data_IF_738546399779
#
_entry.id   IF_738546399779
#
_cell.length_a   1.000
_cell.length_b   1.000
_cell.length_c   1.000
_cell.angle_alpha   90.00
_cell.angle_beta   90.00
_cell.angle_gamma   90.00
#
_symmetry.space_group_name_H-M   'P 1'
#
loop_
_entity.id
_entity.type
_entity.pdbx_description
1 polymer ?
#
# COMPACT_ATOMS: atom_id res chain seq x y z
N UNK A 1 28.85 -29.85 47.86
CA UNK A 1 28.32 -28.62 47.52
C UNK A 1 26.76 -28.43 47.50
N UNK A 2 26.40 -29.52 47.92
CA UNK A 2 24.66 -29.05 48.07
C UNK A 2 23.93 -30.56 49.17
N UNK A 3 24.87 -30.39 50.26
CA UNK A 3 24.28 -30.90 51.58
C UNK A 3 23.32 -29.82 52.21
N UNK A 4 23.21 -28.62 51.90
CA UNK A 4 22.26 -28.00 52.14
C UNK A 4 20.39 -28.02 51.74
N UNK A 5 20.49 -28.32 50.64
CA UNK A 5 19.38 -28.81 49.84
C UNK A 5 18.85 -29.78 50.41
N UNK A 6 19.50 -31.06 50.62
CA UNK A 6 18.89 -32.43 51.37
C UNK A 6 18.52 -31.92 52.88
N UNK A 7 19.27 -30.95 53.74
CA UNK A 7 18.93 -31.02 55.13
C UNK A 7 17.21 -29.93 54.78
N UNK A 8 16.95 -29.36 53.78
CA UNK A 8 16.01 -28.60 53.74
C UNK A 8 14.69 -29.21 53.82
N UNK A 9 15.17 -30.58 53.03
CA UNK A 9 13.46 -31.12 52.51
C UNK A 9 13.20 -32.26 53.80
N UNK A 10 14.36 -32.13 54.64
CA UNK A 10 14.33 -33.80 55.69
C UNK A 10 13.49 -33.15 57.15
N UNK A 11 13.83 -32.03 57.83
CA UNK A 11 13.14 -31.47 58.98
C UNK A 11 11.80 -30.88 58.67
N UNK A 12 10.89 -31.09 57.87
CA UNK A 12 9.78 -30.32 57.80
C UNK A 12 8.76 -30.86 59.01
N UNK A 13 8.86 -32.04 59.77
CA UNK A 13 8.42 -32.63 60.99
C UNK A 13 8.15 -31.39 61.93
N UNK A 14 9.34 -30.41 62.50
CA UNK A 14 9.63 -29.87 63.72
C UNK A 14 8.90 -28.53 63.22
N UNK A 15 8.10 -28.09 62.72
CA UNK A 15 7.50 -26.73 62.20
C UNK A 15 6.17 -26.06 62.89
N UNK A 16 6.03 -25.47 63.38
CA UNK A 16 4.54 -25.46 63.99
C UNK A 16 3.70 -24.27 63.14
N UNK A 17 2.18 -24.82 62.84
CA UNK A 17 1.63 -24.26 61.95
C UNK A 17 1.24 -22.90 61.94
N UNK A 18 0.71 -22.39 61.20
CA UNK A 18 0.75 -20.57 61.00
C UNK A 18 -0.59 -20.54 61.59
N UNK A 19 -1.72 -21.32 61.54
CA UNK A 19 -2.58 -20.96 62.91
C UNK A 19 -2.09 -21.15 64.41
N UNK A 20 -0.69 -21.42 64.58
CA UNK A 20 -0.43 -21.18 65.80
C UNK A 20 0.09 -19.96 66.46
N UNK A 21 0.76 -19.29 65.61
CA UNK A 21 1.18 -17.80 65.56
C UNK A 21 -0.07 -16.73 65.96
N UNK A 22 -1.36 -17.19 64.89
CA UNK A 22 -2.69 -16.58 65.19
C UNK A 22 -3.21 -16.90 66.65
N UNK A 23 -2.31 -17.48 67.70
CA UNK A 23 -2.84 -18.07 68.51
C UNK A 23 -4.20 -18.50 68.46
N UNK A 24 -4.68 -18.98 66.87
CA UNK A 24 -5.83 -19.86 67.12
C UNK A 24 -7.35 -19.06 67.08
N UNK A 25 -6.98 -17.44 66.91
CA UNK A 25 -8.20 -16.54 67.56
C UNK A 25 -8.79 -16.42 65.79
N UNK A 26 -10.29 -16.85 66.09
CA UNK A 26 -10.82 -16.99 65.23
C UNK A 26 -11.44 -15.93 64.22
N UNK A 27 -11.24 -14.51 64.86
CA UNK A 27 -11.63 -13.08 63.92
C UNK A 27 -9.81 -13.29 62.89
N UNK A 28 -9.07 -13.49 63.46
CA UNK A 28 -7.73 -12.76 62.70
C UNK A 28 -7.90 -14.24 61.80
N UNK A 29 -8.09 -15.75 61.73
CA UNK A 29 -8.27 -16.64 61.03
C UNK A 29 -9.12 -16.53 60.14
N UNK A 30 -10.06 -16.11 60.09
CA UNK A 30 -11.19 -15.88 59.24
C UNK A 30 -11.03 -14.45 58.18
N UNK A 31 -10.19 -13.24 58.57
CA UNK A 31 -9.75 -12.53 57.78
C UNK A 31 -8.88 -12.73 56.77
N UNK A 32 -7.65 -13.83 57.39
CA UNK A 32 -7.17 -13.99 56.30
C UNK A 32 -7.53 -15.20 55.48
N UNK A 33 -8.26 -16.31 56.02
CA UNK A 33 -8.54 -17.47 55.07
C UNK A 33 -9.62 -16.48 54.06
N UNK A 34 -10.26 -15.94 54.24
CA UNK A 34 -11.49 -15.38 53.33
C UNK A 34 -10.67 -14.24 52.36
N UNK A 35 -10.13 -13.41 52.82
CA UNK A 35 -8.98 -12.60 51.78
C UNK A 35 -8.07 -13.50 50.87
N UNK A 36 -7.44 -14.22 51.66
CA UNK A 36 -6.76 -15.08 50.92
C UNK A 36 -7.24 -16.20 49.53
N UNK A 37 -8.84 -16.45 50.04
CA UNK A 37 -10.12 -17.55 49.17
C UNK A 37 -10.30 -16.31 48.20
N UNK A 38 -10.63 -15.45 48.78
CA UNK A 38 -10.91 -14.30 47.16
C UNK A 38 -9.79 -13.97 46.15
N UNK A 39 -8.87 -13.55 46.59
CA UNK A 39 -7.16 -13.05 45.96
C UNK A 39 -6.95 -14.30 44.81
N UNK A 40 -6.92 -15.68 45.18
CA UNK A 40 -6.92 -17.05 44.68
C UNK A 40 -7.86 -16.88 43.79
N UNK A 41 -9.17 -16.89 44.45
CA UNK A 41 -10.30 -16.81 43.22
C UNK A 41 -9.87 -15.71 42.14
N UNK A 42 -9.75 -14.96 42.09
CA UNK A 42 -9.79 -13.61 41.59
C UNK A 42 -8.38 -14.27 40.25
N UNK A 43 -7.46 -14.54 40.91
CA UNK A 43 -5.87 -14.90 40.27
C UNK A 43 -6.41 -15.69 39.70
N UNK A 44 -7.27 -17.16 39.74
CA UNK A 44 -7.41 -18.13 38.63
C UNK A 44 -8.26 -17.83 37.56
N UNK A 45 -8.57 -16.80 38.04
CA UNK A 45 -10.22 -16.24 36.95
C UNK A 45 -9.64 -15.67 35.54
N UNK A 46 -8.81 -14.63 36.35
CA UNK A 46 -7.94 -13.71 35.08
C UNK A 46 -7.60 -14.52 34.16
N UNK A 47 -6.38 -16.05 35.05
CA UNK A 47 -5.98 -15.94 33.27
C UNK A 47 -6.57 -17.14 32.78
N UNK A 48 -7.96 -17.82 33.12
CA UNK A 48 -8.95 -18.05 32.39
C UNK A 48 -9.42 -17.03 31.10
N UNK A 49 -9.74 -16.36 31.72
CA UNK A 49 -10.28 -14.95 30.55
C UNK A 49 -9.27 -13.98 29.64
N UNK A 50 -8.00 -14.42 30.20
CA UNK A 50 -7.08 -13.92 29.01
C UNK A 50 -7.12 -15.07 28.13
N UNK A 51 -6.89 -16.84 28.35
CA UNK A 51 -6.36 -17.11 27.71
C UNK A 51 -7.78 -17.72 26.60
N UNK A 52 -8.69 -17.24 26.94
CA UNK A 52 -10.18 -17.09 26.10
C UNK A 52 -10.17 -15.81 25.50
N UNK A 53 -9.86 -14.94 25.78
CA UNK A 53 -9.36 -13.78 24.60
C UNK A 53 -8.45 -14.07 23.71
N UNK A 54 -6.98 -14.31 24.09
CA UNK A 54 -5.74 -15.00 23.60
C UNK A 54 -6.42 -16.05 22.36
N UNK A 55 -7.39 -16.90 22.66
CA UNK A 55 -7.88 -18.08 21.73
C UNK A 55 -9.01 -17.30 21.03
N UNK A 56 -9.55 -16.50 21.49
CA UNK A 56 -10.34 -16.10 19.89
C UNK A 56 -10.20 -14.52 19.41
N UNK A 57 -8.64 -14.19 19.87
CA UNK A 57 -7.82 -13.11 19.58
C UNK A 57 -6.69 -13.51 18.19
N UNK A 58 -6.40 -13.66 16.62
CA UNK A 58 -5.93 -14.16 16.48
C UNK A 58 -4.70 -13.40 15.85
N UNK A 59 -4.93 -11.87 15.81
CA UNK A 59 -4.21 -10.61 15.43
C UNK A 59 -3.52 -10.44 16.02
N UNK A 60 -3.32 -10.99 17.41
CA UNK A 60 -1.90 -10.20 17.93
C UNK A 60 -1.00 -10.86 17.63
N UNK A 61 0.25 -9.94 17.90
CA UNK A 61 1.10 -10.42 17.41
C UNK A 61 2.86 -10.72 18.44
N UNK A 62 1.94 -10.08 19.95
CA UNK A 62 2.55 -10.39 21.15
C UNK A 62 1.94 -11.58 22.00
N UNK A 63 1.11 -12.59 21.71
CA UNK A 63 0.33 -13.67 22.48
C UNK A 63 1.02 -14.61 23.66
N UNK A 64 2.30 -14.45 23.59
CA UNK A 64 3.14 -14.99 24.62
C UNK A 64 3.06 -14.25 25.92
N UNK A 65 3.23 -12.95 25.93
CA UNK A 65 3.03 -12.20 26.55
C UNK A 65 1.85 -12.33 27.50
N UNK A 66 0.17 -12.75 27.00
CA UNK A 66 -0.76 -13.09 27.74
C UNK A 66 -0.53 -14.22 28.60
N UNK A 67 0.13 -14.80 28.16
CA UNK A 67 0.61 -16.02 28.18
C UNK A 67 1.45 -16.22 29.74
N UNK A 68 2.78 -15.47 29.56
CA UNK A 68 3.26 -14.53 30.61
C UNK A 68 2.65 -14.33 31.92
N UNK A 69 1.70 -13.18 31.61
CA UNK A 69 0.76 -12.51 32.44
C UNK A 69 -0.06 -13.32 33.15
N UNK A 70 -1.09 -14.24 32.37
CA UNK A 70 -1.47 -15.49 32.88
C UNK A 70 -0.74 -16.01 34.20
N UNK A 71 0.53 -17.01 33.38
CA UNK A 71 1.24 -18.14 34.33
C UNK A 71 1.70 -16.83 35.39
N UNK A 72 2.71 -15.90 35.42
CA UNK A 72 2.46 -15.48 36.77
C UNK A 72 1.43 -15.42 37.91
N UNK A 73 0.41 -14.52 37.07
CA UNK A 73 -1.05 -14.82 38.22
C UNK A 73 -1.53 -15.72 38.96
N UNK A 74 -1.51 -17.22 37.82
CA UNK A 74 -1.63 -18.36 38.52
C UNK A 74 -1.08 -18.62 39.92
N UNK A 75 0.79 -18.02 39.28
CA UNK A 75 1.79 -18.60 40.25
C UNK A 75 1.77 -18.37 41.44
N UNK A 76 1.04 -15.91 41.95
CA UNK A 76 0.80 -15.56 42.79
C UNK A 76 -0.32 -16.36 43.23
N UNK A 77 -1.79 -16.40 42.33
CA UNK A 77 -2.59 -17.45 42.88
C UNK A 77 -2.49 -18.41 43.71
N UNK A 78 -1.78 -19.48 43.41
CA UNK A 78 -0.88 -20.38 44.06
C UNK A 78 -0.67 -19.92 45.53
N UNK A 79 -0.17 -18.92 45.93
CA UNK A 79 0.72 -18.59 47.14
C UNK A 79 0.20 -18.10 47.79
N UNK A 80 -1.46 -18.12 47.76
CA UNK A 80 -2.12 -17.60 48.61
C UNK A 80 -3.11 -18.93 48.83
N UNK A 81 -3.62 -19.70 48.41
CA UNK A 81 -3.68 -20.89 48.54
C UNK A 81 -2.59 -22.03 49.36
N UNK A 82 -1.53 -21.69 49.13
CA UNK A 82 -0.39 -21.77 49.84
C UNK A 82 -0.52 -21.48 51.66
N UNK A 83 -0.53 -20.18 51.81
CA UNK A 83 -0.62 -19.35 52.41
C UNK A 83 -1.94 -19.47 53.85
N UNK A 84 -3.33 -20.15 52.86
CA UNK A 84 -4.43 -21.03 53.54
C UNK A 84 -3.48 -22.41 54.25
N UNK A 85 -3.21 -23.13 53.35
CA UNK A 85 -2.45 -24.47 53.84
C UNK A 85 -1.92 -24.36 55.01
N UNK A 86 -0.71 -23.41 54.97
CA UNK A 86 0.17 -23.21 56.28
C UNK A 86 -0.18 -23.21 57.66
N UNK A 87 -1.60 -22.50 57.49
CA UNK A 87 -2.57 -22.13 58.89
C UNK A 87 -2.69 -23.61 59.63
N UNK A 88 -2.93 -24.86 59.13
CA UNK A 88 -2.71 -26.00 59.60
C UNK A 88 -1.65 -27.03 59.45
N UNK A 89 -0.99 -26.99 58.13
CA UNK A 89 -0.38 -27.48 57.75
C UNK A 89 1.36 -27.09 57.39
N UNK A 90 2.09 -27.24 57.85
CA UNK A 90 4.13 -26.23 57.99
C UNK A 90 4.64 -26.84 57.20
N UNK A 91 3.89 -26.70 55.76
CA UNK A 91 4.54 -26.65 54.85
C UNK A 91 5.37 -25.36 53.95
N UNK A 92 6.13 -25.14 55.00
CA UNK A 92 6.79 -24.20 54.58
C UNK A 92 7.99 -23.87 53.76
N UNK A 93 8.10 -25.05 53.54
CA UNK A 93 9.18 -25.17 52.12
C UNK A 93 8.97 -25.15 50.81
N UNK A 94 7.47 -25.64 50.75
CA UNK A 94 6.80 -25.47 49.61
C UNK A 94 5.89 -24.36 49.28
N UNK A 95 5.89 -23.38 50.31
CA UNK A 95 5.16 -22.29 49.90
C UNK A 95 6.41 -21.50 49.43
N UNK A 96 7.63 -21.87 50.27
CA UNK A 96 9.50 -21.28 49.54
C UNK A 96 9.44 -21.05 48.55
N UNK A 97 9.38 -22.53 47.71
CA UNK A 97 9.64 -23.05 46.82
C UNK A 97 8.81 -22.08 45.17
N UNK A 98 7.17 -22.18 45.96
CA UNK A 98 6.13 -21.56 44.71
C UNK A 98 6.65 -19.91 45.12
N UNK A 99 6.69 -19.00 46.07
CA UNK A 99 7.21 -17.91 45.85
C UNK A 99 8.61 -17.39 45.26
N UNK A 100 9.22 -18.48 45.32
CA UNK A 100 10.65 -18.48 44.58
C UNK A 100 10.43 -18.46 43.43
N UNK A 101 9.61 -19.67 42.79
CA UNK A 101 9.36 -19.41 41.16
C UNK A 101 8.55 -18.11 40.75
N UNK A 102 7.39 -17.69 41.66
CA UNK A 102 6.74 -16.27 41.29
C UNK A 102 7.46 -15.25 41.08
N UNK A 103 8.48 -15.05 42.17
CA UNK A 103 9.71 -14.29 42.03
C UNK A 103 9.93 -14.05 40.97
N UNK A 104 10.72 -15.19 40.18
CA UNK A 104 11.20 -15.22 38.69
C UNK A 104 10.45 -15.11 37.88
N UNK A 105 9.56 -15.83 38.10
CA UNK A 105 8.31 -15.69 36.78
C UNK A 105 8.06 -14.07 36.14
N UNK A 106 7.80 -13.24 37.66
CA UNK A 106 7.71 -12.19 37.32
C UNK A 106 9.09 -10.93 37.21
N UNK A 107 10.16 -11.42 37.50
CA UNK A 107 11.40 -10.99 37.54
C UNK A 107 11.69 -10.81 35.42
N UNK A 108 11.55 -12.35 35.25
CA UNK A 108 11.39 -12.44 33.54
C UNK A 108 10.40 -11.17 33.08
N UNK A 109 9.10 -11.44 33.45
CA UNK A 109 7.78 -10.64 32.95
C UNK A 109 8.38 -9.37 32.86
N UNK A 110 8.95 -8.78 33.75
CA UNK A 110 9.48 -7.37 33.33
C UNK A 110 10.42 -7.07 33.05
N UNK A 111 11.71 -7.84 32.76
CA UNK A 111 12.33 -7.65 31.71
C UNK A 111 12.18 -7.93 30.55
N UNK A 112 11.13 -8.90 30.16
CA UNK A 112 10.98 -8.81 28.73
C UNK A 112 9.54 -7.67 27.84
N UNK A 113 8.83 -7.25 28.80
CA UNK A 113 7.78 -6.04 28.87
C UNK A 113 8.81 -4.37 28.53
N UNK A 114 9.67 -4.00 29.31
CA UNK A 114 9.97 -3.17 29.09
C UNK A 114 10.57 -2.95 28.07
N UNK A 115 11.55 -3.64 27.20
CA UNK A 115 11.82 -3.47 25.84
C UNK A 115 10.86 -3.57 24.75
N UNK A 116 9.66 -4.42 25.03
CA UNK A 116 8.40 -4.13 24.23
C UNK A 116 7.27 -2.92 24.03
N UNK A 117 7.42 -2.11 25.68
CA UNK A 117 6.36 -0.91 25.47
C UNK A 117 6.61 0.06 24.10
N UNK A 118 8.23 0.62 23.65
CA UNK A 118 8.29 1.40 22.99
C UNK A 118 8.34 0.50 21.50
N UNK A 119 7.92 -0.58 21.43
CA UNK A 119 7.71 -1.25 20.20
C UNK A 119 5.78 -1.16 20.13
N UNK A 120 5.45 -1.07 21.66
CA UNK A 120 3.96 -1.26 20.93
C UNK A 120 3.20 0.01 20.86
N UNK A 121 4.06 1.37 21.14
CA UNK A 121 4.08 2.79 21.40
C UNK A 121 4.40 3.00 19.36
N UNK A 122 5.09 2.52 18.69
CA UNK A 122 5.34 2.64 16.92
C UNK A 122 4.35 1.98 16.54
N UNK A 123 3.10 1.28 16.75
CA UNK A 123 1.86 0.62 16.17
C UNK A 123 1.05 1.94 15.79
N UNK A 124 0.61 1.81 14.38
CA UNK A 124 -0.47 2.89 14.46
C UNK A 124 -1.93 2.54 15.42
N UNK A 125 -1.94 3.81 15.32
CA UNK A 125 -3.82 3.66 16.26
C UNK A 125 -4.74 3.58 15.00
N UNK A 126 -6.04 2.78 15.72
CA UNK A 126 -7.03 2.45 14.97
C UNK A 126 -7.29 3.91 14.08
N UNK A 127 -7.19 5.01 14.96
CA UNK A 127 -8.01 6.59 14.03
C UNK A 127 -6.80 6.64 13.66
N UNK A 128 -5.71 6.62 13.67
CA UNK A 128 -4.30 7.02 12.56
C UNK A 128 -4.99 6.08 10.99
N UNK A 129 -4.77 4.50 11.29
CA UNK A 129 -5.04 3.72 10.18
C UNK A 129 -6.12 4.31 9.67
N UNK A 130 -7.42 4.78 9.91
CA UNK A 130 -8.68 5.13 9.38
C UNK A 130 -8.41 6.62 8.46
N UNK A 131 -7.52 6.90 8.89
CA UNK A 131 -7.34 8.81 8.47
C UNK A 131 -6.48 8.42 7.31
N UNK A 132 -5.27 7.60 7.41
CA UNK A 132 -4.46 6.97 6.49
C UNK A 132 -5.29 6.79 5.57
N UNK A 133 -6.08 5.61 4.97
CA UNK A 133 -7.05 5.08 4.29
C UNK A 133 -7.78 5.72 3.91
N UNK A 134 -8.40 6.74 4.39
CA UNK A 134 -9.56 7.77 4.14
C UNK A 134 -8.48 8.84 2.98
N UNK A 135 -7.46 9.27 3.44
CA UNK A 135 -6.78 10.41 2.94
C UNK A 135 -6.37 9.41 1.21
N UNK A 136 -5.51 8.12 1.34
CA UNK A 136 -5.36 7.39 0.58
C UNK A 136 -6.17 7.12 -0.73
N UNK A 137 -8.00 7.17 -0.08
CA UNK A 137 -8.80 7.05 -0.78
C UNK A 137 -9.26 8.08 -1.45
N UNK A 138 -8.69 9.42 -1.65
CA UNK A 138 -9.20 10.82 -1.03
C UNK A 138 -8.26 11.31 -2.70
N UNK A 139 -6.66 10.79 -2.27
CA UNK A 139 -5.74 10.77 -3.46
C UNK A 139 -6.46 10.02 -4.81
N UNK A 140 -6.73 8.75 -4.43
CA UNK A 140 -7.01 7.86 -5.84
C UNK A 140 -8.46 8.10 -6.57
N UNK A 141 -9.41 8.91 -5.62
CA UNK A 141 -10.66 9.58 -6.47
C UNK A 141 -10.38 10.88 -6.96
N UNK A 142 -9.14 11.81 -6.62
CA UNK A 142 -9.42 13.24 -7.42
C UNK A 142 -8.18 12.87 -7.94
N UNK A 143 -7.80 11.32 -8.82
CA UNK A 143 -6.52 11.88 -9.70
C UNK A 143 -7.41 12.14 -10.99
N UNK A 144 -7.06 12.48 -12.03
CA UNK A 144 -7.52 13.13 -12.92
C UNK A 144 -7.81 12.07 -14.08
N UNK A 145 -7.25 11.12 -14.15
CA UNK A 145 -6.96 9.67 -14.87
C UNK A 145 -7.78 8.54 -14.18
N UNK A 146 -8.56 7.87 -15.09
CA UNK A 146 -9.59 6.73 -15.11
C UNK A 146 -8.59 5.62 -14.44
N UNK A 147 -8.58 4.98 -13.21
CA UNK A 147 -7.77 3.93 -12.50
C UNK A 147 -9.09 3.53 -12.05
N UNK A 148 -8.09 1.71 -12.27
CA UNK A 148 -8.90 0.72 -11.93
C UNK A 148 -7.52 -0.36 -11.37
N UNK A 149 -8.05 -1.40 -10.53
CA UNK A 149 -7.04 -2.43 -10.18
C UNK A 149 -7.33 -3.74 -10.18
N UNK A 150 -6.92 -4.47 -10.56
CA UNK A 150 -7.24 -5.99 -11.28
C UNK A 150 -6.04 -6.63 -10.55
N UNK A 151 -6.71 -7.53 -10.11
CA UNK A 151 -5.72 -9.05 -9.42
C UNK A 151 -5.45 -9.94 -11.11
N UNK A 152 -4.13 -10.55 -10.51
CA UNK A 152 -3.38 -11.88 -11.70
C UNK A 152 -4.15 -12.24 -12.76
N UNK A 153 -5.53 -12.76 -12.50
CA UNK A 153 -7.05 -12.77 -13.13
C UNK A 153 -7.85 -12.07 -14.35
N UNK A 154 -7.63 -10.42 -13.60
CA UNK A 154 -7.96 -8.90 -14.73
C UNK A 154 -9.32 -8.72 -14.01
N UNK A 155 -9.44 -9.32 -12.42
CA UNK A 155 -11.07 -8.76 -12.12
C UNK A 155 -10.44 -8.01 -11.48
N UNK A 156 -11.54 -7.25 -11.77
CA UNK A 156 -11.39 -5.58 -11.00
C UNK A 156 -11.91 -5.57 -9.61
N UNK A 157 -10.68 -4.97 -8.45
CA UNK A 157 -11.02 -5.16 -7.22
C UNK A 157 -11.09 -3.41 -6.76
N UNK A 158 -10.52 -2.51 -7.34
CA UNK A 158 -10.60 -0.86 -6.93
C UNK A 158 -11.10 -0.11 -7.99
N UNK A 159 -11.71 0.83 -8.37
CA UNK A 159 -11.84 2.37 -9.59
C UNK A 159 -12.43 3.22 -8.65
N UNK A 160 -11.45 4.21 -9.38
CA UNK A 160 -11.41 5.41 -8.98
C UNK A 160 -12.70 6.19 -9.84
N UNK A 161 -13.24 7.46 -8.41
CA UNK A 161 -14.79 7.79 -9.58
C UNK A 161 -14.49 8.13 -10.87
N UNK A 162 -13.32 8.81 -11.86
CA UNK A 162 -13.05 9.33 -12.45
C UNK A 162 -13.37 8.05 -13.58
N UNK A 163 -12.46 6.86 -13.16
CA UNK A 163 -13.04 5.29 -14.45
C UNK A 163 -14.27 5.40 -14.56
N UNK A 164 -15.00 5.35 -13.15
CA UNK A 164 -16.89 5.10 -13.56
C UNK A 164 -17.23 6.32 -14.29
N UNK A 165 -17.18 7.43 -13.97
CA UNK A 165 -17.36 8.67 -15.22
C UNK A 165 -17.00 8.10 -16.46
N UNK A 166 -16.03 7.95 -16.90
CA UNK A 166 -15.28 7.60 -18.43
C UNK A 166 -15.79 6.11 -18.73
N UNK A 167 -15.91 5.33 -18.16
CA UNK A 167 -16.67 4.24 -18.35
C UNK A 167 -17.95 3.57 -18.55
N UNK A 168 -18.91 4.81 -17.47
CA UNK A 168 -20.05 5.09 -17.25
C UNK A 168 -20.75 4.15 -16.68
N UNK A 169 -20.09 3.04 -15.91
CA UNK A 169 -20.86 2.06 -15.02
C UNK A 169 -20.70 2.45 -13.44
N UNK A 170 -21.72 1.72 -12.88
CA UNK A 170 -21.49 2.25 -11.06
C UNK A 170 -20.36 1.26 -10.67
N UNK A 171 -19.67 1.84 -9.61
CA UNK A 171 -18.68 1.05 -8.53
C UNK A 171 -19.39 -0.51 -8.23
N UNK A 172 -20.50 -0.38 -8.14
CA UNK A 172 -20.56 -2.15 -7.82
C UNK A 172 -21.09 -2.43 -9.05
N UNK A 173 -21.28 -2.09 -10.12
CA UNK A 173 -20.92 -3.00 -11.40
C UNK A 173 -19.68 -3.33 -12.10
N UNK A 174 -18.72 -2.86 -11.72
CA UNK A 174 -17.57 -2.76 -12.38
C UNK A 174 -16.76 -3.73 -11.02
N UNK A 175 -16.79 -3.64 -9.87
CA UNK A 175 -16.27 -4.82 -8.77
C UNK A 175 -16.71 -5.89 -8.88
N UNK A 176 -15.23 -6.82 -8.85
CA UNK A 176 -15.86 -7.81 -9.49
C UNK A 176 -16.10 -8.70 -10.55
N UNK A 177 -16.09 -7.92 -11.73
CA UNK A 177 -16.35 -7.97 -13.12
C UNK A 177 -14.54 -7.97 -13.31
N UNK A 178 -14.28 -8.87 -15.17
CA UNK A 178 -13.28 -8.64 -15.77
C UNK A 178 -12.90 -7.38 -16.23
N UNK A 179 -12.04 -7.26 -16.42
CA UNK A 179 -11.20 -5.79 -17.13
C UNK A 179 -11.29 -5.91 -18.60
N UNK A 180 -11.53 -7.70 -19.18
CA UNK A 180 -11.53 -7.79 -20.37
C UNK A 180 -12.86 -7.75 -21.22
N UNK A 181 -13.87 -7.48 -20.53
CA UNK A 181 -15.45 -7.21 -20.48
C UNK A 181 -15.07 -5.58 -21.38
N UNK A 182 -14.42 -4.76 -20.95
CA UNK A 182 -14.41 -3.20 -21.02
C UNK A 182 -13.50 -3.32 -22.68
N UNK A 183 -13.13 -4.33 -23.12
CA UNK A 183 -12.60 -3.94 -24.60
C UNK A 183 -13.16 -4.81 -25.98
N UNK A 184 -13.79 -4.28 -26.82
CA UNK A 184 -14.10 -4.63 -28.07
C UNK A 184 -12.95 -5.68 -28.75
N UNK A 185 -13.59 -6.46 -29.47
CA UNK A 185 -12.83 -7.51 -30.52
C UNK A 185 -12.48 -6.73 -31.75
N UNK A 186 -10.91 -6.14 -32.05
CA UNK A 186 -9.63 -6.87 -31.72
C UNK A 186 -8.50 -6.49 -30.15
N UNK A 187 -9.44 -5.39 -29.77
CA UNK A 187 -8.50 -4.89 -28.27
C UNK A 187 -8.59 -5.27 -27.15
N UNK A 188 -9.56 -6.39 -27.11
CA UNK A 188 -9.55 -7.54 -25.83
C UNK A 188 -8.09 -8.71 -26.39
N UNK A 189 -8.57 -9.25 -27.21
CA UNK A 189 -6.89 -9.88 -27.70
C UNK A 189 -5.39 -9.00 -27.25
N UNK A 190 -5.52 -8.27 -27.87
CA UNK A 190 -4.03 -7.40 -27.50
C UNK A 190 -4.05 -7.03 -26.23
N UNK A 191 -5.02 -6.69 -25.27
CA UNK A 191 -4.78 -6.58 -23.76
C UNK A 191 -4.83 -7.95 -23.26
N UNK A 192 -5.19 -8.78 -23.38
CA UNK A 192 -4.80 -10.47 -23.07
C UNK A 192 -3.39 -10.56 -22.71
N UNK A 193 -2.81 -10.37 -24.20
CA UNK A 193 -1.70 -10.77 -24.53
C UNK A 193 -0.25 -9.60 -23.54
N UNK A 194 -0.87 -8.36 -23.67
CA UNK A 194 -0.43 -6.97 -23.05
C UNK A 194 -0.35 -7.42 -21.34
N UNK A 195 -1.16 -8.13 -20.96
CA UNK A 195 -1.18 -8.64 -19.10
C UNK A 195 -0.38 -10.21 -19.19
N UNK A 196 -0.43 -10.75 -19.77
CA UNK A 196 -0.10 -12.21 -19.98
C UNK A 196 1.86 -11.94 -20.10
N UNK A 197 2.08 -10.94 -21.41
CA UNK A 197 3.50 -10.43 -20.89
C UNK A 197 3.94 -9.42 -19.57
N UNK A 198 3.20 -9.21 -18.79
CA UNK A 198 3.48 -8.70 -17.53
C UNK A 198 3.35 -9.47 -16.49
N UNK A 199 2.76 -10.33 -16.46
CA UNK A 199 2.77 -11.51 -15.52
C UNK A 199 4.19 -12.44 -15.98
N UNK A 200 4.03 -12.67 -17.26
CA UNK A 200 5.48 -13.62 -16.94
C UNK A 200 6.92 -12.40 -16.98
N UNK A 201 7.03 -10.95 -16.94
CA UNK A 201 7.77 -10.54 -16.71
C UNK A 201 7.65 -10.02 -15.24
N UNK A 202 6.87 -10.49 -14.21
CA UNK A 202 6.44 -9.51 -12.88
C UNK A 202 7.50 -9.49 -11.83
N UNK A 203 8.57 -10.26 -12.25
CA UNK A 203 10.00 -10.08 -11.65
C UNK A 203 11.06 -9.18 -11.80
N UNK A 204 10.74 -8.27 -12.61
CA UNK A 204 11.60 -7.48 -13.36
C UNK A 204 10.89 -6.21 -12.84
N UNK A 205 11.22 -5.02 -12.27
CA UNK A 205 10.76 -3.68 -12.60
C UNK A 205 10.13 -3.10 -13.70
N UNK A 206 9.58 -3.97 -14.46
CA UNK A 206 9.06 -3.26 -15.60
C UNK A 206 8.60 -1.98 -15.96
N UNK A 207 8.96 -0.73 -16.77
CA UNK A 207 8.58 0.17 -17.35
C UNK A 207 7.41 0.18 -17.35
N UNK A 208 6.48 1.22 -16.92
CA UNK A 208 4.56 0.77 -16.98
C UNK A 208 4.44 0.89 -19.19
N UNK A 209 4.05 0.01 -19.16
CA UNK A 209 3.53 0.17 -20.80
C UNK A 209 2.49 0.93 -21.08
N UNK A 210 2.66 1.88 -22.05
CA UNK A 210 1.66 2.35 -22.61
C UNK A 210 1.15 2.51 -24.35
N UNK A 211 -0.02 2.19 -23.92
CA UNK A 211 -0.52 1.91 -25.79
C UNK A 211 -1.99 2.12 -25.55
N UNK A 212 -2.20 2.16 -26.83
CA UNK A 212 -3.58 3.06 -27.18
C UNK A 212 -4.69 1.65 -27.11
N UNK A 213 -6.06 1.88 -26.63
CA UNK A 213 -7.01 1.00 -27.07
C UNK A 213 -7.73 1.87 -27.43
N UNK A 214 -9.25 0.84 -27.41
CA UNK A 214 -10.43 1.26 -27.79
C UNK A 214 -11.20 0.35 -26.81
N UNK A 215 -11.88 1.15 -25.78
CA UNK A 215 -12.64 0.69 -25.01
C UNK A 215 -14.03 1.02 -25.03
N UNK A 216 -14.78 -0.01 -24.72
CA UNK A 216 -16.42 0.15 -24.67
C UNK A 216 -17.15 0.72 -23.36
N UNK A 217 -18.27 2.25 -23.44
CA UNK A 217 -18.61 2.37 -22.29
C UNK A 217 -19.95 1.21 -22.11
N UNK A 218 -20.70 1.42 -21.14
CA UNK A 218 -21.78 0.72 -20.58
C UNK A 218 -23.17 1.00 -21.82
N UNK A 219 -22.57 2.35 -22.32
CA UNK A 219 -23.66 2.82 -23.78
C UNK A 219 -23.40 2.48 -24.85
N UNK A 220 -22.36 1.74 -24.96
CA UNK A 220 -21.97 0.97 -26.07
C UNK A 220 -20.79 1.99 -27.30
N UNK A 221 -20.84 3.42 -26.65
CA UNK A 221 -19.70 3.77 -27.30
C UNK A 221 -18.21 3.60 -26.99
N UNK A 222 -17.43 3.34 -28.27
CA UNK A 222 -16.18 2.92 -28.53
C UNK A 222 -15.47 4.44 -28.16
N UNK A 223 -14.64 4.50 -27.47
CA UNK A 223 -13.40 5.52 -27.31
C UNK A 223 -11.88 5.27 -27.21
N UNK A 224 -12.02 6.14 -27.58
CA UNK A 224 -9.85 5.91 -27.43
C UNK A 224 -9.20 6.46 -26.56
N UNK A 225 -8.63 5.12 -25.91
CA UNK A 225 -8.05 5.68 -24.92
C UNK A 225 -6.20 5.13 -24.49
N UNK A 226 -5.54 6.21 -24.04
CA UNK A 226 -4.47 5.83 -23.40
C UNK A 226 -4.00 4.89 -22.36
N UNK A 227 -4.25 4.02 -22.35
CA UNK A 227 -4.20 2.73 -21.44
C UNK A 227 -2.65 2.49 -21.17
N UNK A 228 -2.14 2.95 -19.58
CA UNK A 228 -0.55 2.29 -19.05
C UNK A 228 -1.02 1.33 -18.03
N UNK A 229 -0.30 0.37 -18.20
CA UNK A 229 -0.38 -0.48 -17.32
C UNK A 229 0.70 -0.89 -16.28
N UNK A 230 0.55 -0.69 -14.95
CA UNK A 230 1.72 -0.81 -13.59
C UNK A 230 1.93 -2.21 -12.91
N UNK A 231 2.55 -2.73 -12.53
CA UNK A 231 2.37 -3.71 -11.94
C UNK A 231 2.83 -3.34 -10.60
N UNK A 232 1.83 -4.17 -9.43
CA UNK A 232 2.02 -3.86 -8.15
C UNK A 232 1.68 -5.33 -7.48
N UNK A 233 3.45 -5.63 -7.12
CA UNK A 233 3.57 -6.56 -6.53
C UNK A 233 3.31 -6.24 -4.55
N UNK A 234 2.38 -7.26 -4.02
CA UNK A 234 1.69 -6.86 -2.63
C UNK A 234 2.04 -8.39 -1.85
N UNK A 235 2.23 -8.79 -0.60
CA UNK A 235 2.31 -9.81 0.04
C UNK A 235 1.15 -10.82 -0.25
N UNK A 236 0.23 -10.35 -1.00
CA UNK A 236 -1.42 -10.73 -1.12
C UNK A 236 -1.16 -11.26 -2.09
N UNK A 237 -0.04 -10.95 -3.47
CA UNK A 237 -0.39 -11.45 -4.41
C UNK A 237 0.04 -10.04 -5.65
N UNK A 238 -0.52 -10.53 -6.99
CA UNK A 238 0.39 -9.58 -8.03
C UNK A 238 -1.14 -9.15 -8.34
N UNK A 239 -0.73 -7.44 -8.27
CA UNK A 239 -2.17 -6.94 -9.23
C UNK A 239 -1.36 -6.06 -9.92
N UNK A 240 -2.23 -5.66 -10.42
CA UNK A 240 -2.57 -4.95 -11.93
C UNK A 240 -3.22 -2.92 -11.80
N UNK A 241 -2.21 -2.12 -11.94
CA UNK A 241 -2.95 -0.46 -11.82
C UNK A 241 -2.87 -0.25 -13.02
N UNK A 242 -4.09 0.21 -13.56
CA UNK A 242 -4.24 0.21 -15.67
C UNK A 242 -4.77 1.77 -14.83
N UNK A 243 -4.76 2.83 -16.12
CA UNK A 243 -4.52 4.11 -15.97
C UNK A 243 -5.60 4.11 -17.35
N UNK A 244 -6.46 4.71 -17.53
CA UNK A 244 -7.20 5.20 -18.63
C UNK A 244 -7.21 6.41 -18.74
N UNK A 245 -6.64 7.02 -20.01
CA UNK A 245 -6.84 8.59 -20.03
C UNK A 245 -7.43 9.00 -21.85
N UNK A 246 -8.37 9.54 -21.50
CA UNK A 246 -9.24 9.69 -22.79
C UNK A 246 -8.74 11.00 -23.69
N UNK A 247 -8.34 10.23 -24.50
CA UNK A 247 -7.22 10.89 -26.31
C UNK A 247 -7.99 11.59 -26.87
N UNK A 248 -9.20 11.86 -27.24
CA UNK A 248 -10.19 11.98 -28.18
C UNK A 248 -10.10 13.47 -28.81
N UNK A 249 -9.68 14.28 -27.28
CA UNK A 249 -9.77 15.94 -27.40
C UNK A 249 -8.37 16.19 -28.07
N UNK A 250 -7.48 15.18 -27.39
CA UNK A 250 -5.95 15.37 -27.79
C UNK A 250 -5.65 14.96 -29.38
N UNK A 251 -6.17 14.12 -30.00
CA UNK A 251 -6.42 13.68 -31.46
C UNK A 251 -7.03 14.60 -32.07
N UNK A 252 -8.39 15.13 -31.77
CA UNK A 252 -9.03 16.25 -32.66
C UNK A 252 -8.05 17.78 -32.65
N UNK A 253 -7.74 17.88 -31.17
CA UNK A 253 -6.85 19.22 -31.79
C UNK A 253 -5.32 19.19 -32.86
N UNK A 254 -4.83 18.30 -32.38
CA UNK A 254 -3.75 17.58 -33.54
C UNK A 254 -4.14 17.60 -35.18
N UNK A 255 -5.74 17.03 -35.16
CA UNK A 255 -6.39 17.12 -36.49
C UNK A 255 -6.64 18.00 -36.98
N UNK A 256 -6.94 18.62 -36.04
CA UNK A 256 -7.87 20.44 -36.39
C UNK A 256 -6.42 21.13 -36.99
N UNK A 257 -5.20 21.09 -36.16
CA UNK A 257 -4.35 21.49 -36.01
C UNK A 257 -3.36 21.43 -37.76
N UNK A 258 -3.02 19.83 -38.01
CA UNK A 258 -2.69 19.12 -39.34
C UNK A 258 -3.52 19.92 -40.40
N UNK A 259 -4.80 19.98 -40.32
CA UNK A 259 -5.97 20.41 -41.46
C UNK A 259 -5.53 22.06 -41.76
N UNK A 260 -5.35 23.02 -40.88
CA UNK A 260 -5.17 23.74 -40.74
C UNK A 260 -3.88 24.14 -41.27
N UNK A 261 -2.87 23.63 -41.06
CA UNK A 261 -1.26 23.73 -41.58
C UNK A 261 -1.58 23.34 -43.34
N UNK A 262 -1.95 22.32 -43.35
CA UNK A 262 -2.57 22.07 -45.01
C UNK A 262 -2.83 23.20 -45.92
N UNK A 263 -4.45 23.48 -45.04
CA UNK A 263 -5.21 24.26 -45.83
C UNK A 263 -4.14 25.55 -46.17
N UNK A 264 -3.57 26.12 -45.49
CA UNK A 264 -2.51 27.27 -45.01
C UNK A 264 -1.63 26.93 -46.30
N UNK A 265 -0.97 25.87 -46.41
CA UNK A 265 0.35 25.48 -47.32
C UNK A 265 -0.40 25.13 -48.61
N UNK A 266 -1.61 24.94 -49.06
CA UNK A 266 -2.16 24.63 -50.38
C UNK A 266 -2.85 26.18 -50.79
N UNK A 267 -3.36 26.77 -49.97
CA UNK A 267 -3.43 28.21 -50.55
C UNK A 267 -2.27 28.96 -50.83
N UNK A 268 -1.20 29.10 -49.78
CA UNK A 268 0.19 29.58 -50.24
C UNK A 268 0.45 29.60 -51.46
N UNK A 269 0.78 27.61 -51.50
CA UNK A 269 1.40 27.45 -52.91
C UNK A 269 0.20 27.69 -54.31
N UNK A 270 -0.69 27.74 -54.22
CA UNK A 270 -1.80 28.76 -54.99
C UNK A 270 -1.64 29.76 -55.93
N UNK A 271 -0.86 30.68 -54.39
CA UNK A 271 -0.71 32.02 -54.72
C UNK A 271 -0.14 32.21 -55.56
N UNK A 272 -0.17 33.19 -57.33
CA UNK A 272 0.64 33.51 -57.85
C UNK A 272 1.96 34.87 -57.53
N UNK A 273 1.69 34.85 -56.59
CA UNK A 273 2.63 35.69 -55.75
C UNK A 273 3.35 35.08 -54.74
N UNK A 274 4.75 35.30 -54.67
CA UNK A 274 5.93 34.95 -54.09
C UNK A 274 5.89 35.38 -52.59
N UNK A 275 5.53 34.00 -51.66
CA UNK A 275 5.10 34.22 -50.43
C UNK A 275 6.13 33.71 -49.03
N UNK A 276 6.45 34.29 -48.42
CA UNK A 276 7.73 33.60 -47.59
C UNK A 276 7.30 34.17 -45.54
N UNK A 277 7.79 33.14 -45.20
CA UNK A 277 7.85 34.14 -43.80
C UNK A 277 9.18 33.61 -43.05
N UNK A 278 9.64 34.67 -42.26
CA UNK A 278 10.88 34.57 -41.56
C UNK A 278 10.98 34.87 -39.90
N UNK A 279 11.88 33.68 -39.12
CA UNK A 279 11.93 34.49 -38.17
C UNK A 279 12.81 35.47 -37.57
N UNK A 280 13.02 36.00 -36.80
CA UNK A 280 13.39 36.98 -36.19
C UNK A 280 15.09 37.57 -36.73
N UNK A 281 15.71 36.50 -37.20
CA UNK A 281 17.26 36.44 -37.57
C UNK A 281 16.86 36.51 -39.09
N UNK A 282 16.05 36.63 -39.97
CA UNK A 282 15.84 36.47 -41.11
C UNK A 282 15.73 35.04 -41.85
N UNK A 283 16.07 33.75 -41.13
CA UNK A 283 15.87 32.71 -41.81
C UNK A 283 14.62 32.12 -41.94
N UNK A 284 14.14 31.75 -43.24
CA UNK A 284 12.92 31.30 -43.71
C UNK A 284 12.18 29.79 -42.78
N UNK A 285 11.22 30.43 -42.14
CA UNK A 285 10.33 29.24 -41.48
C UNK A 285 9.57 29.07 -42.44
N UNK A 286 8.74 29.51 -43.42
CA UNK A 286 8.43 28.99 -44.61
C UNK A 286 8.36 29.59 -45.70
N UNK A 287 8.09 29.26 -47.17
CA UNK A 287 8.27 29.51 -48.32
C UNK A 287 7.35 28.85 -49.41
N UNK A 288 6.53 29.72 -50.30
CA UNK A 288 5.24 28.96 -51.00
C UNK A 288 6.29 28.26 -52.15
N UNK A 289 5.64 27.86 -53.30
CA UNK A 289 5.76 27.21 -54.46
C UNK A 289 6.06 28.22 -54.98
N UNK A 290 5.47 29.33 -55.35
CA UNK A 290 5.99 30.18 -56.59
C UNK A 290 7.17 30.97 -56.48
N UNK A 291 7.87 30.85 -54.73
CA UNK A 291 9.31 31.62 -54.09
C UNK A 291 10.07 31.02 -54.74
N UNK A 292 9.78 29.29 -54.62
CA UNK A 292 10.63 28.15 -55.36
C UNK A 292 10.98 28.19 -57.09
N UNK A 293 9.78 28.52 -57.45
CA UNK A 293 9.59 28.01 -59.20
C UNK A 293 10.56 29.58 -59.27
N UNK A 294 10.26 30.65 -58.95
CA UNK A 294 10.71 31.88 -59.43
C UNK A 294 12.27 32.17 -59.55
N UNK A 295 12.62 31.40 -58.21
CA UNK A 295 14.29 31.70 -57.63
C UNK A 295 15.26 30.60 -58.36
N UNK A 296 14.32 29.50 -58.88
CA UNK A 296 14.88 28.59 -58.71
C UNK A 296 15.88 27.49 -57.89
N UNK A 297 16.14 27.94 -56.28
CA UNK A 297 16.42 27.37 -55.55
C UNK A 297 15.35 26.12 -55.04
N UNK A 298 16.88 25.36 -54.74
CA UNK A 298 15.96 24.18 -53.79
C UNK A 298 15.67 24.10 -52.61
N UNK A 299 14.19 23.78 -52.04
CA UNK A 299 13.53 23.95 -51.24
C UNK A 299 14.16 23.52 -49.62
N UNK A 300 16.01 22.77 -49.99
CA UNK A 300 16.50 22.96 -48.33
C UNK A 300 17.53 23.43 -48.86
N UNK A 301 18.30 24.21 -50.12
CA UNK A 301 19.05 25.20 -50.12
C UNK A 301 18.54 26.41 -49.40
N UNK A 302 17.02 26.66 -49.77
CA UNK A 302 16.61 28.03 -49.35
C UNK A 302 15.91 28.29 -48.01
N UNK A 303 16.27 27.11 -47.46
CA UNK A 303 15.82 27.25 -45.71
C UNK A 303 17.18 27.58 -45.13
N UNK A 304 17.82 27.01 -45.40
CA UNK A 304 19.18 27.43 -44.72
C UNK A 304 20.20 28.78 -45.43
N UNK A 305 19.65 29.26 -46.73
CA UNK A 305 19.79 30.21 -46.60
C UNK A 305 18.95 31.59 -46.55
N UNK A 306 19.34 32.39 -45.55
CA UNK A 306 18.03 33.31 -44.92
C UNK A 306 17.92 34.20 -46.31
N UNK A 307 16.74 35.67 -45.90
CA UNK A 307 16.20 36.26 -46.87
C UNK A 307 17.87 37.01 -47.53
N UNK A 308 18.20 37.99 -47.09
CA UNK A 308 19.30 38.39 -47.77
C UNK A 308 20.39 37.79 -48.36
N UNK A 309 20.45 36.41 -48.38
CA UNK A 309 21.70 35.50 -49.77
C UNK A 309 20.63 35.50 -50.53
N UNK A 310 19.70 34.94 -50.50
CA UNK A 310 18.64 34.69 -51.89
C UNK A 310 18.31 35.57 -52.64
N UNK A 311 18.35 36.73 -51.73
CA UNK A 311 17.97 37.92 -52.97
C UNK A 311 18.44 38.88 -53.90
N UNK A 312 19.99 38.51 -53.19
CA UNK A 312 21.24 39.45 -53.68
C UNK A 312 22.15 37.95 -54.03
N UNK A 313 21.60 37.93 -55.57
CA UNK A 313 23.11 36.50 -56.04
C UNK A 313 24.19 37.79 -56.42
N UNK A 314 25.80 37.40 -56.22
CA UNK A 314 26.56 37.70 -56.84
C UNK A 314 26.60 38.25 -57.83
N UNK A 315 26.64 39.56 -58.38
CA UNK A 315 26.97 39.48 -59.70
C UNK A 315 27.70 38.99 -60.68
N UNK A 316 26.85 37.72 -61.43
CA UNK A 316 27.17 37.46 -62.56
C UNK A 316 28.04 38.59 -63.13
N UNK A 317 29.63 39.22 -63.16
CA UNK A 317 30.27 40.34 -64.22
C UNK A 317 29.62 39.82 -65.70
N UNK A 318 29.20 40.25 -66.39
CA UNK A 318 28.39 40.16 -67.85
C UNK A 318 29.84 40.73 -68.36
N UNK A 319 30.86 39.99 -68.67
CA UNK A 319 31.75 40.08 -69.39
C UNK A 319 31.20 39.98 -70.90
N UNK A 320 30.39 41.08 -71.68
CA UNK A 320 30.48 41.34 -73.15
C UNK A 320 31.55 42.11 -72.87
N UNK A 321 33.04 42.26 -73.38
CA UNK A 321 33.82 42.66 -74.86
C UNK A 321 34.76 41.40 -75.14
#
# INVERSE_FOLDING_TARGET
>A
MFTWLTELSSNSNHFMPHGACYLWQQSILLLHVISDTLIASAYYSIPVALGYFVHRRTDLTYRWVFLLFGGFILLCGTTHLLSIWTIWYPNYWLAGWVKAITALASCITAVLIWPLIPKLLSLPSPEALASSEAYMRAIFDCTPDSILITDDKGVISLVNHEAQHLLGYPHDELIGTTIDNLFPTPSKNAYASLRAHCIDNATIDLEPITQTFSVLTKFGHEIEVSLRLSIINTKQGLYFACTLRDITQEKQAENALKASEERFRRMANASPTMIWITDASGKFSFINQTWLNFTGIKPADALELGLSSSLNPPRRSSSFY
#
